data_IF_665171494389
#
_entry.id   IF_665171494389
#
_cell.length_a   1.000
_cell.length_b   1.000
_cell.length_c   1.000
_cell.angle_alpha   90.00
_cell.angle_beta   90.00
_cell.angle_gamma   90.00
#
_symmetry.space_group_name_H-M   'P 1'
#
loop_
_entity.id
_entity.type
_entity.pdbx_description
1 polymer ?
#
# COMPACT_ATOMS: atom_id res chain seq x y z
N UNK A 1 54.83 15.40 -34.29
CA UNK A 1 53.63 14.77 -34.63
C UNK A 1 52.51 15.02 -33.35
N UNK A 2 51.65 15.71 -34.07
CA UNK A 2 50.61 16.58 -33.56
C UNK A 2 49.06 15.35 -33.24
N UNK A 3 48.98 15.22 -31.91
CA UNK A 3 47.81 14.77 -31.68
C UNK A 3 46.98 15.53 -30.58
N UNK A 4 46.09 16.17 -30.94
CA UNK A 4 44.48 16.34 -30.26
C UNK A 4 43.94 16.25 -28.85
N UNK A 5 43.55 17.21 -28.16
CA UNK A 5 43.15 16.88 -27.18
C UNK A 5 41.03 16.28 -27.11
N UNK A 6 41.08 15.46 -25.96
CA UNK A 6 39.88 15.32 -25.68
C UNK A 6 39.10 15.69 -24.55
N UNK A 7 38.25 16.57 -24.71
CA UNK A 7 37.64 17.17 -23.74
C UNK A 7 36.25 16.46 -23.36
N UNK A 8 36.32 15.22 -22.43
CA UNK A 8 35.02 14.40 -21.66
C UNK A 8 34.42 15.37 -20.64
N UNK A 9 33.27 15.74 -21.10
CA UNK A 9 32.01 16.54 -20.69
C UNK A 9 31.69 15.85 -19.53
N UNK A 10 31.71 16.26 -18.21
CA UNK A 10 31.23 15.93 -16.87
C UNK A 10 29.50 16.40 -17.43
N UNK A 11 28.75 16.06 -17.37
CA UNK A 11 27.38 17.32 -16.97
C UNK A 11 27.01 15.91 -15.86
N UNK A 12 26.83 16.64 -14.92
CA UNK A 12 25.75 16.93 -13.69
C UNK A 12 24.35 16.15 -14.08
N UNK A 13 24.12 14.76 -13.46
CA UNK A 13 22.89 14.44 -13.48
C UNK A 13 22.19 15.50 -13.18
N UNK A 14 21.06 16.16 -14.06
CA UNK A 14 20.49 16.64 -13.96
C UNK A 14 19.09 15.96 -12.55
N UNK A 15 18.75 16.83 -11.59
CA UNK A 15 17.71 16.59 -10.32
C UNK A 15 16.69 16.02 -10.86
N UNK A 16 16.76 14.89 -9.96
CA UNK A 16 15.45 14.22 -10.29
C UNK A 16 14.89 14.98 -8.82
N UNK A 17 14.28 15.88 -9.36
CA UNK A 17 13.52 16.47 -7.88
C UNK A 17 12.21 15.40 -7.67
N UNK A 18 12.52 14.74 -6.86
CA UNK A 18 11.04 13.97 -6.48
C UNK A 18 10.37 14.40 -5.77
N UNK A 19 9.07 15.28 -6.34
CA UNK A 19 8.23 15.83 -5.79
C UNK A 19 7.42 14.70 -4.81
N UNK A 20 7.87 14.44 -4.20
CA UNK A 20 7.20 13.58 -2.88
C UNK A 20 5.58 14.43 -3.04
N UNK A 21 4.69 13.85 -3.92
CA UNK A 21 3.37 14.29 -4.02
C UNK A 21 2.78 14.35 -2.28
N UNK A 22 2.57 14.90 -1.83
CA UNK A 22 2.17 14.52 0.19
C UNK A 22 0.79 13.41 -0.25
N UNK A 23 0.78 12.43 -0.14
CA UNK A 23 -0.26 11.92 0.01
C UNK A 23 -1.08 12.14 0.94
N UNK A 24 -2.29 12.82 0.65
CA UNK A 24 -3.17 13.08 1.31
C UNK A 24 -4.25 11.88 2.15
N UNK A 25 -5.09 12.07 3.27
CA UNK A 25 -4.84 11.13 4.18
C UNK A 25 -6.81 10.55 3.33
N UNK A 26 -7.21 11.18 2.69
CA UNK A 26 -8.02 10.84 1.62
C UNK A 26 -7.94 9.87 0.63
N UNK A 27 -6.68 9.90 0.03
CA UNK A 27 -6.00 9.75 -0.84
C UNK A 27 -5.66 7.96 -0.52
N UNK A 28 -4.93 7.95 0.43
CA UNK A 28 -4.30 7.08 1.41
C UNK A 28 -5.62 5.88 1.61
N UNK A 29 -6.96 6.15 2.26
CA UNK A 29 -7.94 5.63 2.83
C UNK A 29 -8.36 5.29 1.20
N UNK A 30 -8.72 5.93 0.57
CA UNK A 30 -8.72 5.82 -1.03
C UNK A 30 -8.12 4.21 -1.35
N UNK A 31 -6.79 4.46 -1.62
CA UNK A 31 -5.98 3.41 -1.64
C UNK A 31 -6.32 2.16 -0.61
N UNK A 32 -5.86 2.44 0.57
CA UNK A 32 -6.16 1.07 1.43
C UNK A 32 -7.69 -0.30 1.44
N UNK A 33 -8.99 1.16 0.92
CA UNK A 33 -9.71 0.51 1.42
C UNK A 33 -10.39 -0.03 -0.30
N UNK A 34 -10.09 0.32 -1.07
CA UNK A 34 -10.81 0.78 -2.40
C UNK A 34 -9.89 -0.20 -3.51
N UNK A 35 -8.40 -0.16 -2.89
CA UNK A 35 -7.85 -0.45 -4.13
C UNK A 35 -6.86 -2.15 -3.60
N UNK A 36 -7.61 -2.41 -2.83
CA UNK A 36 -7.04 -3.97 -2.00
C UNK A 36 -6.61 -5.09 -3.18
N UNK A 37 -7.80 -5.01 -4.40
CA UNK A 37 -7.15 -5.99 -5.35
C UNK A 37 -5.68 -6.18 -5.82
N UNK A 38 -4.80 -5.06 -5.65
CA UNK A 38 -3.62 -4.66 -6.45
C UNK A 38 -2.55 -4.87 -5.19
N UNK A 39 -2.88 -5.56 -3.64
CA UNK A 39 -2.41 -5.68 -2.80
C UNK A 39 -1.60 -6.47 -2.79
N UNK A 40 -0.38 -6.79 -2.38
CA UNK A 40 0.38 -7.75 -2.08
C UNK A 40 -0.42 -9.28 -0.89
N UNK A 41 -0.46 -10.29 -0.54
CA UNK A 41 -0.57 -10.83 0.37
C UNK A 41 -0.33 -10.75 1.99
N UNK A 42 1.33 -9.93 1.84
CA UNK A 42 1.69 -9.72 3.22
C UNK A 42 0.97 -8.49 3.33
N UNK A 43 0.73 -7.89 3.25
CA UNK A 43 0.02 -6.49 3.27
C UNK A 43 -1.64 -6.43 3.61
N UNK A 44 -2.20 -7.14 2.82
CA UNK A 44 -3.33 -7.71 3.73
C UNK A 44 -3.42 -8.42 4.73
N UNK A 45 -2.87 -9.31 5.06
CA UNK A 45 -2.52 -9.61 6.41
C UNK A 45 -2.00 -8.40 7.54
N UNK A 46 -0.76 -7.21 7.17
CA UNK A 46 -0.45 -6.52 7.90
C UNK A 46 -1.77 -5.64 8.27
N UNK A 47 -2.69 -5.33 7.06
CA UNK A 47 -3.96 -4.61 7.28
C UNK A 47 -4.67 -5.18 8.48
N UNK A 48 -4.98 -6.34 7.98
CA UNK A 48 -5.83 -7.34 9.32
C UNK A 48 -5.46 -6.92 10.65
N UNK A 49 -3.72 -7.25 10.74
CA UNK A 49 -3.15 -7.30 12.14
C UNK A 49 -3.24 -5.65 12.63
N UNK A 50 -3.18 -4.70 11.81
CA UNK A 50 -3.45 -2.94 12.02
C UNK A 50 -4.74 -3.01 12.46
N UNK A 51 -5.62 -3.87 12.50
CA UNK A 51 -7.26 -3.58 12.86
C UNK A 51 -7.15 -4.31 14.43
N UNK A 52 -5.81 -5.18 14.95
CA UNK A 52 -6.23 -5.69 16.33
C UNK A 52 -5.70 -4.67 17.12
N UNK A 53 -6.78 -5.26 18.52
CA UNK A 53 -5.80 -4.46 19.95
C UNK A 53 -4.72 -4.92 20.46
N UNK A 54 -4.23 -4.01 21.06
CA UNK A 54 -2.98 -5.19 21.72
C UNK A 54 -3.60 -6.53 22.76
N UNK A 55 -4.29 -6.64 23.26
CA UNK A 55 -4.89 -7.95 23.53
C UNK A 55 -5.21 -8.91 22.60
N UNK A 56 -5.51 -8.20 21.63
CA UNK A 56 -5.59 -9.26 20.60
C UNK A 56 -4.53 -9.80 19.76
N UNK A 57 -3.75 -8.86 19.18
CA UNK A 57 -2.69 -9.00 18.67
C UNK A 57 -1.91 -10.22 19.24
N UNK A 58 -1.65 -9.73 21.21
CA UNK A 58 -0.46 -11.07 21.70
C UNK A 58 -1.46 -12.26 22.08
N UNK A 59 -2.81 -12.47 21.88
CA UNK A 59 -3.79 -13.98 22.15
C UNK A 59 -3.52 -14.24 20.82
N UNK A 60 -3.50 -13.54 19.51
CA UNK A 60 -3.44 -14.48 18.59
C UNK A 60 -2.25 -14.93 17.78
N UNK A 61 -1.09 -13.80 18.39
CA UNK A 61 0.30 -14.33 18.25
C UNK A 61 1.04 -15.82 18.69
N UNK A 62 0.11 -15.69 20.23
CA UNK A 62 0.41 -17.09 20.82
C UNK A 62 -0.32 -18.07 20.20
N UNK A 63 -1.33 -18.16 19.55
CA UNK A 63 -2.33 -19.21 19.24
C UNK A 63 -1.21 -19.49 17.85
N UNK A 64 -1.00 -18.15 17.10
CA UNK A 64 0.14 -19.01 15.94
C UNK A 64 1.56 -19.67 16.09
N UNK A 65 2.04 -19.04 16.85
CA UNK A 65 3.18 -19.84 17.51
C UNK A 65 3.28 -21.19 18.27
N UNK A 66 2.63 -21.65 18.23
CA UNK A 66 1.89 -23.03 18.52
C UNK A 66 2.64 -23.73 18.10
N UNK A 67 3.96 -25.02 17.97
CA UNK A 67 4.10 -25.69 17.13
C UNK A 67 3.39 -26.50 16.52
N UNK A 68 1.99 -26.96 17.01
CA UNK A 68 1.46 -28.13 16.23
C UNK A 68 -0.39 -27.18 16.28
N UNK A 69 -0.37 -27.03 15.37
CA UNK A 69 -2.16 -26.80 14.69
C UNK A 69 -2.58 -27.48 14.89
N UNK A 70 -3.61 -27.80 15.60
CA UNK A 70 -4.22 -29.14 16.22
C UNK A 70 -5.82 -28.48 15.31
N UNK A 71 -6.00 -27.41 15.61
CA UNK A 71 -7.49 -26.86 15.09
C UNK A 71 -7.75 -26.24 13.94
N UNK A 72 -8.83 -26.51 12.86
CA UNK A 72 -9.26 -25.74 12.47
C UNK A 72 -8.57 -23.95 12.02
N UNK A 73 -9.05 -23.61 13.57
CA UNK A 73 -8.98 -22.32 14.44
C UNK A 73 -7.92 -21.95 14.00
N UNK A 74 -6.68 -22.46 14.29
CA UNK A 74 -5.03 -22.05 14.29
C UNK A 74 -4.70 -22.00 12.94
N UNK A 75 -5.24 -22.83 12.14
CA UNK A 75 -4.56 -22.72 10.68
C UNK A 75 -5.68 -21.48 9.77
N UNK A 76 -6.70 -21.30 10.31
CA UNK A 76 -7.58 -19.84 9.90
C UNK A 76 -6.48 -18.70 10.68
N UNK A 77 -5.78 -18.44 11.70
CA UNK A 77 -5.29 -17.55 12.49
C UNK A 77 -4.43 -17.35 11.77
N UNK A 78 -3.30 -18.12 11.42
CA UNK A 78 -1.90 -17.77 10.34
C UNK A 78 -2.12 -17.93 8.93
N UNK A 79 -3.51 -18.26 8.40
CA UNK A 79 -3.73 -17.52 6.97
C UNK A 79 -4.16 -16.54 7.01
N UNK A 80 -4.96 -15.96 7.73
CA UNK A 80 -5.48 -14.27 8.51
C UNK A 80 -4.51 -13.45 8.73
N UNK A 81 -3.68 -13.90 9.44
CA UNK A 81 -2.49 -12.62 9.88
C UNK A 81 -1.05 -12.64 10.18
N UNK A 82 -0.83 -14.17 9.42
CA UNK A 82 0.74 -14.56 8.85
C UNK A 82 1.49 -14.01 9.57
N UNK A 83 1.49 -14.40 11.21
CA UNK A 83 2.56 -14.34 12.09
C UNK A 83 3.76 -15.22 11.94
N UNK A 84 3.84 -16.32 11.36
CA UNK A 84 4.91 -16.94 10.47
C UNK A 84 5.65 -15.99 9.07
N UNK A 85 4.96 -15.53 8.63
CA UNK A 85 5.21 -14.66 7.45
C UNK A 85 6.41 -13.38 7.91
N UNK A 86 7.77 -13.55 7.32
CA UNK A 86 8.41 -12.34 7.74
C UNK A 86 8.45 -10.86 6.95
N UNK A 87 7.44 -11.14 5.88
CA UNK A 87 7.68 -9.51 5.05
C UNK A 87 6.22 -8.90 5.67
N UNK A 88 5.42 -9.69 6.33
CA UNK A 88 4.33 -9.12 7.19
C UNK A 88 4.62 -8.68 8.61
N UNK A 89 5.71 -9.51 9.54
CA UNK A 89 6.35 -9.09 10.18
C UNK A 89 6.99 -7.78 10.37
N UNK A 90 7.81 -7.39 9.29
CA UNK A 90 8.62 -6.42 8.91
C UNK A 90 7.33 -4.99 8.70
N UNK A 91 6.11 -5.68 7.93
CA UNK A 91 5.61 -4.12 8.07
C UNK A 91 4.82 -4.03 9.10
N UNK A 92 4.07 -4.90 9.89
CA UNK A 92 3.74 -4.67 10.96
C UNK A 92 4.88 -3.64 12.21
N UNK A 93 5.98 -4.23 11.91
CA UNK A 93 7.28 -3.29 12.91
C UNK A 93 7.18 -2.20 12.35
N UNK A 94 7.30 -1.63 11.27
CA UNK A 94 7.16 -0.27 11.33
C UNK A 94 6.02 0.63 12.06
N UNK A 95 5.59 0.25 12.37
CA UNK A 95 3.81 0.88 13.19
C UNK A 95 3.07 1.41 12.22
N UNK A 96 1.83 1.74 13.12
CA UNK A 96 0.53 1.58 12.27
C UNK A 96 0.54 2.57 10.81
N UNK A 97 1.09 3.90 11.56
CA UNK A 97 0.83 4.29 10.11
C UNK A 97 1.85 4.69 8.89
N UNK A 98 2.75 4.29 9.30
CA UNK A 98 4.53 4.10 8.41
C UNK A 98 3.67 2.68 7.75
N UNK A 99 3.28 1.76 8.23
CA UNK A 99 3.20 0.67 7.58
C UNK A 99 1.67 1.03 6.33
N UNK A 100 0.82 2.04 6.88
CA UNK A 100 -0.22 2.17 6.03
C UNK A 100 -0.12 2.85 5.07
N UNK A 101 1.29 3.83 5.22
CA UNK A 101 1.81 4.75 4.08
C UNK A 101 2.61 3.98 3.50
N UNK A 102 3.27 2.81 3.60
CA UNK A 102 4.54 2.37 3.27
C UNK A 102 3.36 1.45 1.83
N UNK A 103 2.57 1.09 2.43
CA UNK A 103 1.61 0.21 1.09
C UNK A 103 0.74 0.86 0.27
N UNK A 104 -0.03 2.40 0.86
CA UNK A 104 -0.37 3.17 0.28
C UNK A 104 0.35 3.46 -1.17
N UNK A 105 1.74 3.71 -0.76
CA UNK A 105 2.91 4.41 -1.23
C UNK A 105 3.20 3.64 -2.69
N UNK A 106 3.49 2.75 -2.14
CA UNK A 106 3.72 1.05 -3.52
C UNK A 106 2.41 1.11 -4.51
N UNK A 107 1.25 1.23 -3.71
CA UNK A 107 0.26 0.57 -4.68
C UNK A 107 0.67 1.71 -5.91
N UNK A 108 0.38 3.14 -5.44
CA UNK A 108 0.67 4.20 -6.35
C UNK A 108 1.87 3.78 -7.14
N UNK A 109 2.95 4.01 -6.72
CA UNK A 109 4.09 3.53 -7.55
C UNK A 109 3.93 2.05 -8.37
N UNK A 110 3.62 1.28 -8.04
CA UNK A 110 3.29 0.11 -8.90
C UNK A 110 2.00 0.09 -10.31
N UNK A 111 0.90 1.13 -9.98
CA UNK A 111 -0.06 1.40 -10.96
C UNK A 111 -0.25 2.50 -11.40
N UNK A 112 0.15 2.97 -11.13
CA UNK A 112 0.45 4.95 -11.26
C UNK A 112 -0.79 5.12 -11.01
N UNK A 113 -0.87 6.05 -11.93
CA UNK A 113 -2.41 7.17 -11.33
C UNK A 113 -3.90 6.38 -11.37
N UNK A 114 -3.38 5.05 -12.33
CA UNK A 114 -4.75 4.17 -13.37
C UNK A 114 -5.19 4.10 -12.12
N UNK A 115 -5.19 3.77 -10.68
CA UNK A 115 -5.75 3.06 -9.82
C UNK A 115 -6.79 4.55 -8.64
N UNK A 116 -6.56 5.70 -9.52
CA UNK A 116 -6.93 6.82 -8.96
C UNK A 116 -8.40 7.15 -9.75
N UNK A 117 -9.57 6.55 -9.63
CA UNK A 117 -10.19 7.50 -10.51
C UNK A 117 -11.03 8.82 -9.70
N UNK A 118 -11.57 10.03 -10.04
CA UNK A 118 -12.32 11.31 -9.79
C UNK A 118 -12.97 11.09 -10.97
N UNK A 119 -13.65 11.96 -10.24
CA UNK A 119 -15.04 12.84 -10.99
C UNK A 119 -14.57 13.75 -12.20
N UNK A 120 -14.93 13.75 -13.59
CA UNK A 120 -14.69 14.59 -14.41
C UNK A 120 -15.35 15.89 -14.40
N UNK A 121 -16.65 15.90 -14.11
CA UNK A 121 -16.87 17.25 -13.26
C UNK A 121 -16.93 17.73 -12.17
N UNK A 122 -16.58 17.15 -11.19
CA UNK A 122 -16.16 17.45 -9.70
C UNK A 122 -14.91 17.59 -9.12
N UNK A 123 -14.38 16.88 -9.78
CA UNK A 123 -12.31 16.42 -9.54
C UNK A 123 -12.88 15.36 -8.07
N UNK A 124 -13.78 15.30 -7.38
CA UNK A 124 -13.39 14.12 -6.30
C UNK A 124 -12.83 13.29 -6.31
N UNK A 125 -12.81 12.32 -5.56
CA UNK A 125 -12.35 11.24 -5.36
C UNK A 125 -13.81 10.07 -5.33
N UNK A 126 -13.87 9.22 -7.00
CA UNK A 126 -14.65 8.60 -6.62
C UNK A 126 -15.01 7.19 -5.59
N UNK A 127 -16.46 6.47 -5.74
CA UNK A 127 -15.98 5.14 -4.40
C UNK A 127 -14.90 4.34 -4.96
N UNK A 128 -14.49 4.25 -6.09
CA UNK A 128 -14.00 2.28 -6.21
C UNK A 128 -13.30 2.84 -7.96
N UNK A 129 -11.84 2.57 -7.80
CA UNK A 129 -11.35 2.65 -8.88
C UNK A 129 -12.19 2.69 -10.22
N UNK A 130 -13.11 1.63 -10.24
CA UNK A 130 -13.90 1.54 -11.49
C UNK A 130 -15.30 1.97 -11.48
N UNK A 131 -15.66 3.21 -10.60
CA UNK A 131 -16.36 3.97 -10.52
C UNK A 131 -17.06 4.67 -11.73
N UNK A 132 -18.65 4.70 -12.46
CA UNK A 132 -18.47 4.74 -13.61
C UNK A 132 -19.67 6.12 -13.35
N UNK A 133 -19.93 6.39 -12.03
CA UNK A 133 -20.92 7.51 -11.29
C UNK A 133 -20.35 8.23 -10.31
N UNK A 134 -20.65 9.22 -9.95
CA UNK A 134 -20.26 10.25 -8.60
C UNK A 134 -20.94 10.61 -7.61
N UNK A 135 -20.87 9.64 -6.78
CA UNK A 135 -21.42 9.93 -5.39
C UNK A 135 -21.31 11.08 -4.79
N UNK A 136 -20.60 12.62 -5.47
CA UNK A 136 -20.74 13.77 -4.58
C UNK A 136 -21.49 14.54 -5.22
N UNK A 137 -21.94 14.57 -6.88
CA UNK A 137 -22.43 15.41 -7.59
C UNK A 137 -23.29 14.86 -8.93
N UNK A 138 -23.09 13.46 -8.33
CA UNK A 138 -24.35 12.63 -9.31
C UNK A 138 -23.94 12.87 -10.80
N UNK A 139 -22.97 13.17 -11.24
CA UNK A 139 -22.38 12.81 -12.89
C UNK A 139 -22.09 11.87 -13.11
N UNK A 140 -22.43 11.54 -14.51
CA UNK A 140 -22.80 9.48 -14.86
C UNK A 140 -22.09 9.99 -15.95
N UNK A 141 -21.14 8.95 -16.14
CA UNK A 141 -20.11 8.97 -17.62
C UNK A 141 -20.15 7.54 -18.07
N UNK A 142 -20.85 6.73 -17.94
CA UNK A 142 -21.60 5.30 -18.36
C UNK A 142 -21.02 5.14 -20.01
#
# INVERSE_FOLDING_TARGET
MLKIPGFGNTQPLAGITATSRLMTDELKKYLLEQCRQWMLPEEIRALSRGGLTEHGEKTTREIAEKEKKETLTDFKIERMYGFNDPKTNELVNLGHEKMLSTIAQRLLERQGDSIVNKCTKCNKLTRTPNAKQCRHCGHDWH
#
